data_IF_858919704389
#
_entry.id   IF_858919704389
#
_cell.length_a   1.000
_cell.length_b   1.000
_cell.length_c   1.000
_cell.angle_alpha   90.00
_cell.angle_beta   90.00
_cell.angle_gamma   90.00
#
_symmetry.space_group_name_H-M   'P 1'
#
loop_
_entity.id
_entity.type
_entity.pdbx_description
1 polymer ?
#
# COMPACT_ATOMS: atom_id res chain seq x y z
N UNK A 1 -34.15 -11.05 16.27
CA UNK A 1 -34.35 -9.93 16.90
C UNK A 1 -33.58 -8.85 16.26
N UNK A 2 -34.17 -7.97 15.49
CA UNK A 2 -33.65 -7.18 14.10
C UNK A 2 -33.03 -6.07 15.77
N UNK A 3 -31.85 -5.47 14.92
CA UNK A 3 -31.16 -4.82 15.88
C UNK A 3 -31.87 -3.20 15.38
N UNK A 4 -32.79 -2.64 16.13
CA UNK A 4 -33.11 -1.42 15.62
C UNK A 4 -31.94 -0.61 16.10
N UNK A 5 -31.57 -0.30 14.65
CA UNK A 5 -30.83 1.15 15.07
C UNK A 5 -31.38 2.41 15.16
N UNK A 6 -32.01 2.82 16.30
CA UNK A 6 -32.41 3.90 16.77
C UNK A 6 -31.48 4.83 16.57
N UNK A 7 -31.94 5.77 15.96
CA UNK A 7 -31.17 6.73 15.62
C UNK A 7 -30.22 7.35 16.67
N UNK A 8 -28.82 7.15 16.80
CA UNK A 8 -27.85 8.19 17.83
C UNK A 8 -27.58 9.47 18.33
N UNK A 9 -28.89 10.09 17.38
CA UNK A 9 -28.75 11.42 17.91
C UNK A 9 -30.23 12.57 16.82
N UNK A 10 -31.25 12.21 17.55
CA UNK A 10 -32.61 12.92 17.21
C UNK A 10 -32.26 14.61 17.03
N UNK A 11 -30.86 14.67 17.60
CA UNK A 11 -30.71 16.48 18.12
C UNK A 11 -29.98 16.59 16.51
N UNK A 12 -29.55 15.99 16.08
CA UNK A 12 -28.53 15.98 15.28
C UNK A 12 -29.25 16.01 14.01
N UNK A 13 -30.07 15.08 13.25
CA UNK A 13 -30.90 15.06 12.71
C UNK A 13 -31.59 16.47 12.72
N UNK A 14 -32.23 16.80 13.92
CA UNK A 14 -32.96 18.31 13.51
C UNK A 14 -32.12 19.49 13.54
N UNK A 15 -30.46 19.38 13.62
CA UNK A 15 -29.78 20.80 13.41
C UNK A 15 -29.96 20.47 11.94
N UNK A 16 -29.62 18.85 11.36
CA UNK A 16 -29.42 18.76 9.75
C UNK A 16 -30.27 19.53 8.86
N UNK A 17 -31.44 19.55 9.59
CA UNK A 17 -33.03 19.97 8.79
C UNK A 17 -32.89 21.04 8.34
N UNK A 18 -32.25 21.72 9.36
CA UNK A 18 -31.71 23.92 9.66
C UNK A 18 -30.99 23.90 8.70
N UNK A 19 -30.32 23.17 8.45
CA UNK A 19 -28.99 23.56 6.91
C UNK A 19 -29.27 22.83 5.72
N UNK A 20 -29.91 21.96 5.64
CA UNK A 20 -30.13 21.04 4.21
C UNK A 20 -31.40 20.22 4.47
N UNK A 21 -31.43 19.65 2.96
CA UNK A 21 -32.97 19.10 2.41
C UNK A 21 -32.97 17.90 3.05
N UNK A 22 -33.51 17.11 3.66
CA UNK A 22 -33.56 15.77 4.47
C UNK A 22 -34.63 15.02 3.69
N UNK A 23 -34.55 13.93 2.97
CA UNK A 23 -35.13 13.02 3.10
C UNK A 23 -35.76 11.68 3.80
N UNK A 24 -35.99 11.79 4.66
CA UNK A 24 -35.99 10.72 5.46
C UNK A 24 -36.39 9.48 5.51
N UNK A 25 -37.58 9.36 4.15
CA UNK A 25 -38.13 8.04 3.71
C UNK A 25 -36.92 7.19 2.69
N UNK A 26 -36.36 8.37 2.03
CA UNK A 26 -35.24 7.64 1.05
C UNK A 26 -34.00 7.60 1.95
N UNK A 27 -33.66 8.35 3.01
CA UNK A 27 -32.55 8.87 3.48
C UNK A 27 -31.23 9.84 2.98
N UNK A 28 -31.74 10.63 2.16
CA UNK A 28 -30.84 11.06 1.23
C UNK A 28 -30.55 12.60 2.16
N UNK A 29 -29.46 13.47 1.92
CA UNK A 29 -29.64 14.55 2.41
C UNK A 29 -28.78 14.98 1.42
N UNK A 30 -29.63 16.53 0.77
CA UNK A 30 -29.20 17.24 -0.48
C UNK A 30 -28.23 18.50 0.39
N UNK A 31 -27.36 18.61 -0.43
CA UNK A 31 -26.40 19.79 -0.04
C UNK A 31 -26.08 20.51 -1.24
N UNK A 32 -26.68 21.56 -0.88
CA UNK A 32 -25.79 22.56 -2.52
C UNK A 32 -24.73 23.73 -1.52
N UNK A 33 -23.83 23.30 -2.42
CA UNK A 33 -22.77 24.03 -2.62
C UNK A 33 -22.73 25.56 -3.98
N UNK A 34 -22.48 26.76 -3.17
CA UNK A 34 -22.88 27.95 -3.94
C UNK A 34 -21.18 28.61 -4.23
N UNK A 35 -21.38 28.58 -5.62
CA UNK A 35 -19.81 29.73 -6.20
C UNK A 35 -20.54 30.57 -6.89
N UNK A 36 -19.69 31.54 -7.13
CA UNK A 36 -19.89 32.67 -7.60
C UNK A 36 -19.47 32.42 -9.32
N UNK A 37 -18.44 31.72 -9.41
CA UNK A 37 -17.43 31.19 -10.27
C UNK A 37 -17.27 30.05 -10.72
N UNK A 38 -16.90 29.24 -11.82
CA UNK A 38 -16.39 28.26 -12.21
C UNK A 38 -15.16 28.08 -11.75
N UNK A 39 -14.41 29.19 -11.99
CA UNK A 39 -12.95 29.36 -12.05
C UNK A 39 -12.44 29.65 -9.82
N UNK A 40 -13.54 29.77 -8.90
CA UNK A 40 -13.62 29.49 -7.45
C UNK A 40 -13.49 27.74 -7.26
N UNK A 41 -14.47 26.97 -8.23
CA UNK A 41 -14.09 25.59 -8.11
C UNK A 41 -12.92 24.51 -9.23
N UNK A 42 -12.59 25.32 -9.91
CA UNK A 42 -11.98 24.48 -10.71
C UNK A 42 -10.37 25.53 -10.47
N UNK A 43 -9.64 24.71 -11.26
CA UNK A 43 -7.97 24.91 -10.67
C UNK A 43 -7.59 25.60 -12.29
N UNK A 44 -7.39 27.25 -12.38
CA UNK A 44 -6.98 27.99 -13.64
C UNK A 44 -5.79 27.31 -14.20
N UNK A 45 -4.94 27.11 -12.93
CA UNK A 45 -3.40 26.94 -13.61
C UNK A 45 -3.00 25.82 -14.07
N UNK A 46 -3.89 24.31 -14.21
CA UNK A 46 -3.53 23.52 -14.03
C UNK A 46 -4.82 22.69 -14.86
N UNK A 47 -4.61 21.91 -15.85
CA UNK A 47 -5.37 21.11 -16.61
C UNK A 47 -5.82 21.71 -18.29
N UNK A 48 -6.96 21.28 -18.88
CA UNK A 48 -7.38 22.04 -19.92
C UNK A 48 -8.65 22.23 -19.93
N UNK A 49 -8.92 23.44 -20.85
CA UNK A 49 -10.59 23.62 -20.61
C UNK A 49 -11.50 22.55 -20.62
N UNK A 50 -11.34 21.88 -21.41
CA UNK A 50 -12.31 20.78 -21.76
C UNK A 50 -12.39 19.59 -20.66
N UNK A 51 -11.24 19.65 -19.91
CA UNK A 51 -11.14 18.26 -18.75
C UNK A 51 -10.33 19.61 -17.60
N UNK A 52 -10.87 20.52 -16.82
CA UNK A 52 -10.39 21.47 -15.98
C UNK A 52 -10.32 20.22 -14.00
N UNK A 53 -9.11 20.71 -13.50
CA UNK A 53 -9.76 19.76 -12.28
C UNK A 53 -9.78 20.53 -11.22
N UNK A 54 -10.72 19.89 -10.42
CA UNK A 54 -10.89 20.31 -9.42
C UNK A 54 -10.36 20.88 -7.86
N UNK A 55 -10.48 21.77 -7.68
CA UNK A 55 -9.38 22.53 -6.40
C UNK A 55 -9.44 21.89 -5.31
N UNK A 56 -8.10 21.64 -4.56
CA UNK A 56 -8.51 20.42 -3.38
C UNK A 56 -8.99 21.41 -2.35
N UNK A 57 -9.26 22.36 -1.97
CA UNK A 57 -10.27 23.52 -1.26
C UNK A 57 -11.65 22.65 -1.47
N UNK A 58 -11.72 23.21 -2.93
CA UNK A 58 -13.46 22.57 -2.77
C UNK A 58 -13.91 21.34 -2.86
N UNK A 59 -12.92 20.82 -2.80
CA UNK A 59 -12.91 19.05 -2.71
C UNK A 59 -13.27 18.34 -1.32
N UNK A 60 -11.96 19.07 -0.43
CA UNK A 60 -12.05 19.37 1.00
C UNK A 60 -13.14 19.98 1.27
N UNK A 61 -14.13 21.13 1.30
CA UNK A 61 -14.85 21.84 1.98
C UNK A 61 -16.54 20.48 1.28
N UNK A 62 -16.57 20.04 0.41
CA UNK A 62 -17.30 18.94 0.04
C UNK A 62 -16.77 17.73 1.06
N UNK A 63 -15.81 17.44 1.37
CA UNK A 63 -15.41 15.86 2.47
C UNK A 63 -16.05 16.96 3.39
N UNK A 64 -15.55 18.03 4.19
CA UNK A 64 -15.60 18.13 5.75
C UNK A 64 -17.59 18.37 5.89
N UNK A 65 -18.30 18.34 4.80
CA UNK A 65 -19.86 18.81 4.95
C UNK A 65 -20.07 17.11 4.91
N UNK A 66 -20.20 16.10 4.37
CA UNK A 66 -20.05 14.77 4.36
C UNK A 66 -20.04 14.09 5.36
N UNK A 67 -18.33 14.37 6.13
CA UNK A 67 -18.27 14.02 7.25
C UNK A 67 -18.97 14.29 8.20
N UNK A 68 -19.95 15.32 8.33
CA UNK A 68 -20.80 15.93 9.54
C UNK A 68 -22.22 14.93 9.58
N UNK A 69 -22.68 14.53 8.26
CA UNK A 69 -23.34 13.36 8.06
C UNK A 69 -23.95 12.15 8.69
N UNK A 70 -24.93 11.50 9.29
CA UNK A 70 -24.77 10.68 9.50
C UNK A 70 -24.65 9.61 8.56
N UNK A 71 -23.85 8.47 9.13
CA UNK A 71 -23.16 7.12 8.25
C UNK A 71 -24.60 6.61 7.65
N UNK A 72 -25.55 6.72 8.23
CA UNK A 72 -27.00 5.80 7.35
C UNK A 72 -27.64 6.85 5.96
N UNK A 73 -27.31 8.13 5.98
CA UNK A 73 -27.87 8.71 4.72
C UNK A 73 -26.89 8.80 3.54
N UNK A 74 -27.40 8.79 2.89
CA UNK A 74 -26.73 9.23 1.08
C UNK A 74 -26.61 10.79 1.15
N UNK A 75 -25.72 11.07 -0.30
CA UNK A 75 -25.68 12.26 0.00
C UNK A 75 -25.97 13.08 -1.60
N UNK A 76 -27.04 13.57 -1.48
CA UNK A 76 -26.48 14.59 -3.02
C UNK A 76 -25.77 15.96 -2.88
N UNK A 77 -25.14 15.88 -3.96
CA UNK A 77 -24.78 17.50 -4.15
C UNK A 77 -24.62 18.25 -4.91
N UNK A 78 -25.67 19.34 -5.30
CA UNK A 78 -25.93 20.48 -5.84
C UNK A 78 -24.68 21.48 -6.15
N UNK A 79 -23.71 21.72 -7.19
CA UNK A 79 -23.13 22.48 -7.19
C UNK A 79 -24.08 23.76 -8.00
N UNK A 80 -23.88 25.21 -7.26
CA UNK A 80 -24.52 25.73 -7.92
C UNK A 80 -23.78 27.11 -7.90
N UNK A 81 -23.70 27.70 -9.22
CA UNK A 81 -23.04 28.59 -9.93
C UNK A 81 -23.25 29.36 -10.95
N UNK A 82 -22.90 29.97 -10.47
CA UNK A 82 -23.09 31.66 -11.36
C UNK A 82 -23.03 32.11 -12.72
N UNK A 83 -21.50 32.26 -12.46
CA UNK A 83 -21.14 31.49 -14.29
C UNK A 83 -20.05 30.64 -14.27
N UNK A 84 -20.37 30.32 -15.53
CA UNK A 84 -19.57 28.91 -15.92
C UNK A 84 -18.61 29.30 -16.58
N UNK A 85 -18.30 30.73 -16.85
CA UNK A 85 -16.95 30.98 -17.34
C UNK A 85 -16.54 29.92 -18.76
N UNK A 86 -17.47 29.66 -19.43
CA UNK A 86 -17.25 28.83 -20.89
C UNK A 86 -17.09 27.31 -20.61
N UNK A 87 -17.33 26.23 -19.41
CA UNK A 87 -16.89 25.29 -18.86
C UNK A 87 -18.24 25.28 -19.32
N UNK A 88 -18.01 23.68 -19.81
CA UNK A 88 -19.45 22.64 -19.89
C UNK A 88 -19.50 21.95 -18.32
N UNK A 89 -20.86 22.47 -17.94
CA UNK A 89 -21.51 21.70 -16.94
C UNK A 89 -20.99 20.02 -16.64
N UNK A 90 -21.35 19.30 -17.91
CA UNK A 90 -21.47 18.15 -17.37
C UNK A 90 -19.62 17.75 -17.66
N UNK A 91 -18.99 18.61 -18.10
CA UNK A 91 -17.19 17.69 -18.13
C UNK A 91 -16.77 18.21 -16.89
N UNK A 92 -17.83 19.08 -16.15
CA UNK A 92 -17.36 19.62 -14.70
C UNK A 92 -17.43 18.67 -13.63
N UNK A 93 -18.27 18.32 -14.02
CA UNK A 93 -18.97 16.70 -13.02
C UNK A 93 -18.51 15.57 -13.64
N UNK A 94 -17.63 15.21 -14.54
CA UNK A 94 -16.54 13.96 -14.95
C UNK A 94 -14.96 14.72 -14.59
N UNK A 95 -14.62 16.11 -14.73
CA UNK A 95 -13.53 16.55 -14.04
C UNK A 95 -13.49 16.02 -12.37
N UNK A 96 -15.04 16.62 -11.45
CA UNK A 96 -14.84 15.88 -9.98
C UNK A 96 -14.61 14.41 -10.32
N UNK A 97 -14.90 13.21 -10.91
CA UNK A 97 -14.51 12.15 -11.00
C UNK A 97 -12.74 11.75 -11.39
N UNK A 98 -12.61 12.42 -12.21
CA UNK A 98 -11.27 12.31 -12.70
C UNK A 98 -10.12 12.57 -11.96
N UNK A 99 -10.05 13.79 -10.96
CA UNK A 99 -9.62 14.49 -9.76
C UNK A 99 -9.76 13.71 -8.66
N UNK A 100 -10.89 13.04 -8.04
CA UNK A 100 -10.90 12.29 -6.86
C UNK A 100 -10.04 11.07 -7.38
N UNK A 101 -10.24 10.30 -8.86
CA UNK A 101 -9.52 9.04 -9.63
C UNK A 101 -7.86 9.69 -9.24
N UNK A 102 -7.39 10.61 -10.02
CA UNK A 102 -6.13 10.93 -9.66
C UNK A 102 -5.33 11.14 -8.71
N UNK A 103 -6.51 11.23 -7.12
CA UNK A 103 -5.68 11.78 -6.23
C UNK A 103 -5.56 10.42 -5.22
N UNK A 104 -6.56 9.19 -5.51
CA UNK A 104 -6.27 8.01 -5.11
C UNK A 104 -5.22 7.33 -5.84
N UNK A 105 -5.03 7.66 -7.45
CA UNK A 105 -3.37 7.06 -8.15
C UNK A 105 -2.06 7.20 -7.22
N UNK A 106 -2.27 9.02 -6.98
CA UNK A 106 -1.70 9.74 -6.20
C UNK A 106 -1.03 9.25 -4.82
N UNK A 107 -2.12 8.85 -3.84
CA UNK A 107 -2.73 8.18 -2.67
C UNK A 107 -1.96 6.72 -2.54
N UNK A 108 -1.66 5.90 -3.74
CA UNK A 108 -1.70 4.45 -3.50
C UNK A 108 -0.08 4.44 -3.93
N UNK A 109 0.31 5.13 -4.48
CA UNK A 109 2.03 5.99 -5.04
C UNK A 109 2.32 5.70 -3.33
N UNK A 110 1.81 7.07 -2.76
CA UNK A 110 2.66 7.61 -1.42
C UNK A 110 2.67 6.21 -0.73
N UNK A 111 1.26 5.57 0.05
CA UNK A 111 1.13 4.15 0.24
C UNK A 111 2.08 3.39 -0.05
N UNK A 112 2.75 3.30 -1.40
CA UNK A 112 3.38 2.00 -1.07
C UNK A 112 4.79 2.44 -1.22
N UNK A 113 5.14 3.63 -1.59
CA UNK A 113 6.62 4.20 -1.25
C UNK A 113 6.79 4.32 0.60
N UNK A 114 5.63 4.53 1.32
CA UNK A 114 5.87 4.15 2.57
C UNK A 114 6.00 3.09 2.79
N UNK A 115 5.41 1.77 2.78
CA UNK A 115 5.46 0.68 2.85
C UNK A 115 6.86 -0.23 2.71
N UNK A 116 7.72 0.37 1.27
CA UNK A 116 8.92 0.19 0.72
C UNK A 116 10.12 0.73 1.75
N UNK A 117 9.95 2.15 2.46
CA UNK A 117 10.56 2.44 3.52
C UNK A 117 10.46 2.08 4.59
N UNK A 118 9.19 1.93 5.12
CA UNK A 118 8.80 1.13 6.51
C UNK A 118 9.67 -0.10 6.56
N UNK A 119 9.37 -1.31 5.47
CA UNK A 119 10.12 -2.04 4.81
C UNK A 119 12.13 -2.75 5.05
N UNK A 120 12.29 -1.54 4.49
CA UNK A 120 13.31 -1.33 4.84
C UNK A 120 14.35 -0.87 5.84
N UNK A 121 13.68 0.13 6.82
CA UNK A 121 14.04 0.17 7.86
C UNK A 121 13.74 -0.76 8.87
N UNK A 122 12.77 -1.88 8.87
CA UNK A 122 12.50 -3.32 9.47
C UNK A 122 14.06 -4.00 9.28
N UNK A 123 14.34 -3.67 7.71
CA UNK A 123 15.26 -4.94 7.27
C UNK A 123 16.58 -4.53 7.75
N UNK A 124 17.04 -3.43 8.25
CA UNK A 124 17.95 -2.22 8.69
C UNK A 124 18.16 -2.52 10.20
N UNK A 125 17.43 -2.19 11.13
CA UNK A 125 16.84 -2.45 12.31
C UNK A 125 16.99 -3.92 12.47
N UNK A 126 16.92 -4.99 11.93
CA UNK A 126 17.11 -6.56 12.19
C UNK A 126 18.98 -7.32 11.84
N UNK A 127 18.95 -6.67 10.56
CA UNK A 127 20.36 -6.51 10.24
C UNK A 127 21.51 -6.16 11.84
N UNK A 128 20.99 -4.87 12.12
CA UNK A 128 21.74 -4.53 13.34
C UNK A 128 21.53 -5.33 14.37
N UNK A 129 20.17 -5.58 15.00
CA UNK A 129 20.18 -6.78 16.00
C UNK A 129 20.52 -7.68 15.91
N UNK A 130 20.97 -8.81 14.55
CA UNK A 130 21.44 -9.50 14.03
C UNK A 130 23.22 -9.47 14.17
N UNK A 131 23.85 -8.67 13.65
CA UNK A 131 25.28 -7.97 14.14
C UNK A 131 25.81 -7.96 15.30
N UNK A 132 24.17 -7.11 16.58
CA UNK A 132 24.45 -7.22 17.84
C UNK A 132 24.84 -8.45 18.46
N UNK A 133 23.77 -9.44 18.19
CA UNK A 133 23.82 -10.55 18.72
C UNK A 133 25.13 -11.67 18.40
N UNK A 134 25.54 -11.60 17.13
CA UNK A 134 26.67 -12.26 16.83
C UNK A 134 27.75 -11.26 17.27
N UNK A 135 28.28 -10.58 17.18
CA UNK A 135 29.17 -9.62 17.64
C UNK A 135 29.36 -9.76 19.50
N UNK A 136 28.08 -9.55 20.11
CA UNK A 136 28.53 -10.34 21.74
C UNK A 136 28.61 -11.87 21.90
N UNK A 137 28.21 -12.64 20.84
CA UNK A 137 28.20 -13.74 21.31
C UNK A 137 29.91 -14.29 20.94
N UNK A 138 30.62 -13.70 19.40
CA UNK A 138 31.82 -13.67 19.06
C UNK A 138 32.87 -12.71 19.97
N UNK A 139 32.67 -12.01 20.55
CA UNK A 139 33.51 -11.21 21.22
C UNK A 139 33.97 -10.21 20.40
N UNK A 140 33.14 -9.88 19.25
CA UNK A 140 33.61 -8.96 18.28
C UNK A 140 34.14 -7.21 18.86
N UNK A 141 33.08 -7.11 20.12
CA UNK A 141 33.29 -5.63 20.64
C UNK A 141 33.79 -5.50 21.86
N UNK A 142 34.82 -6.83 21.95
CA UNK A 142 35.95 -6.50 23.33
C UNK A 142 35.08 -7.44 24.54
N UNK A 143 35.67 -7.09 25.89
CA UNK A 143 35.47 -7.54 26.97
C UNK A 143 35.00 -6.51 27.84
N UNK A 144 33.80 -7.00 29.03
CA UNK A 144 33.75 -5.62 30.15
C UNK A 144 32.94 -4.67 29.35
N UNK A 145 32.74 -3.34 30.10
CA UNK A 145 31.72 -2.18 29.96
C UNK A 145 31.60 -1.90 28.51
N UNK A 146 32.76 -1.71 28.22
CA UNK A 146 32.94 -0.92 26.62
C UNK A 146 32.46 -1.87 25.67
N UNK A 147 32.21 -3.24 25.85
CA UNK A 147 31.46 -4.26 25.02
C UNK A 147 29.71 -3.67 24.99
N UNK A 148 29.75 -4.09 25.93
CA UNK A 148 28.41 -3.49 26.81
C UNK A 148 27.57 -2.06 26.03
N UNK A 149 28.29 -1.19 26.13
CA UNK A 149 27.98 0.13 25.80
C UNK A 149 27.96 0.13 24.61
N UNK A 150 28.73 -0.25 23.36
CA UNK A 150 29.20 -0.91 21.96
C UNK A 150 27.21 -1.74 21.89
N UNK A 151 27.44 -2.79 22.46
CA UNK A 151 26.03 -3.48 22.29
C UNK A 151 25.12 -2.85 22.40
N UNK A 152 25.05 -2.18 23.69
CA UNK A 152 23.76 -0.97 23.83
C UNK A 152 23.05 -0.08 22.72
N UNK A 153 24.07 0.63 22.27
CA UNK A 153 24.05 1.59 21.63
C UNK A 153 23.26 1.22 19.98
N UNK A 154 24.23 -0.16 19.72
CA UNK A 154 23.60 -0.57 18.21
C UNK A 154 21.76 -1.45 18.74
N UNK A 155 21.78 -1.81 20.15
CA UNK A 155 20.22 -2.16 20.13
C UNK A 155 19.39 -1.01 19.93
N UNK A 156 19.46 0.18 20.77
CA UNK A 156 19.06 1.61 20.48
C UNK A 156 18.75 1.80 18.93
N UNK A 157 19.67 1.83 18.33
CA UNK A 157 20.11 2.40 16.86
C UNK A 157 18.80 1.20 16.18
N UNK A 158 19.15 -0.18 16.32
CA UNK A 158 18.08 -1.26 15.75
C UNK A 158 16.57 -0.94 16.16
N UNK A 159 16.55 -0.71 17.34
CA UNK A 159 15.15 -0.06 17.87
C UNK A 159 14.24 0.92 17.18
N UNK A 160 15.17 1.76 17.15
CA UNK A 160 14.69 3.15 16.61
C UNK A 160 14.33 2.94 15.37
N UNK A 161 15.00 1.97 14.47
CA UNK A 161 14.52 1.95 12.89
C UNK A 161 13.17 0.84 12.96
N UNK A 162 13.37 0.30 13.53
CA UNK A 162 12.13 -0.53 14.06
C UNK A 162 10.58 0.01 14.45
N UNK A 163 10.71 0.60 15.48
CA UNK A 163 10.01 1.72 15.93
C UNK A 163 9.53 2.83 14.85
N UNK A 164 10.18 3.34 14.14
CA UNK A 164 9.81 4.30 12.84
C UNK A 164 9.18 3.49 12.01
N UNK A 165 9.62 2.12 11.54
CA UNK A 165 8.24 1.28 10.56
C UNK A 165 7.31 0.78 11.53
N UNK A 166 7.16 1.01 12.46
CA UNK A 166 5.85 0.50 13.20
C UNK A 166 4.96 1.75 13.13
N UNK A 167 5.61 2.79 13.64
CA UNK A 167 4.75 4.24 13.46
C UNK A 167 4.41 4.08 11.63
N UNK A 168 5.08 4.31 11.18
CA UNK A 168 5.03 4.19 9.54
C UNK A 168 3.19 3.52 9.40
N UNK A 169 3.60 2.39 9.57
CA UNK A 169 2.83 1.04 9.27
C UNK A 169 1.16 0.76 9.70
N UNK A 170 1.71 1.56 11.31
CA UNK A 170 0.43 1.26 11.95
C UNK A 170 -0.41 2.71 12.92
N UNK A 171 0.15 3.93 12.86
CA UNK A 171 -0.30 4.93 13.56
C UNK A 171 -0.35 5.95 12.04
N UNK A 172 0.20 6.26 11.36
CA UNK A 172 -0.10 6.98 10.16
C UNK A 172 -1.12 6.23 9.36
N UNK A 173 -2.35 7.29 9.24
CA UNK A 173 -3.50 6.73 8.41
C UNK A 173 -3.49 7.24 7.22
N UNK A 174 -3.86 6.77 6.28
CA UNK A 174 -4.02 8.04 4.97
C UNK A 174 -5.05 8.48 4.65
N UNK A 175 -5.21 9.56 5.17
CA UNK A 175 -6.33 10.78 5.42
C UNK A 175 -7.12 10.54 3.59
N UNK A 176 -6.42 10.50 2.73
CA UNK A 176 -6.35 10.94 1.13
C UNK A 176 -7.13 9.64 1.20
N UNK A 177 -7.03 8.81 1.25
CA UNK A 177 -7.58 7.21 0.72
C UNK A 177 -9.79 7.58 1.41
N UNK A 178 -9.36 7.76 3.16
CA UNK A 178 -10.59 7.78 3.75
C UNK A 178 -11.36 8.94 2.56
N UNK A 179 -10.71 10.06 2.03
CA UNK A 179 -11.62 11.16 1.99
C UNK A 179 -11.97 10.65 0.34
N UNK A 180 -11.52 10.00 -1.06
CA UNK A 180 -12.17 9.72 -1.55
C UNK A 180 -13.42 8.19 -1.62
N UNK A 181 -12.80 7.10 -0.87
CA UNK A 181 -13.86 6.33 -0.59
C UNK A 181 -15.23 6.42 -0.22
N UNK A 182 -14.88 7.80 1.11
CA UNK A 182 -15.97 7.97 1.95
C UNK A 182 -17.05 8.70 0.36
N UNK A 183 -16.64 9.73 -0.31
CA UNK A 183 -16.79 10.90 -0.88
C UNK A 183 -17.86 9.68 -2.12
N UNK A 184 -17.25 8.81 -3.01
CA UNK A 184 -18.29 7.58 -3.67
C UNK A 184 -19.15 6.66 -3.23
N UNK A 185 -18.95 6.41 -1.53
CA UNK A 185 -19.62 5.39 -0.35
C UNK A 185 -20.74 6.05 -0.17
N UNK A 186 -20.72 7.48 -0.23
CA UNK A 186 -21.61 8.42 0.39
C UNK A 186 -22.34 9.33 -0.68
N UNK A 187 -22.20 9.77 -1.91
CA UNK A 187 -22.22 10.50 -2.71
C UNK A 187 -23.69 9.70 -3.84
N UNK A 188 -24.63 9.90 -3.53
CA UNK A 188 -25.30 9.33 -4.16
C UNK A 188 -25.94 9.93 -6.20
N UNK A 189 -25.72 11.10 -6.07
CA UNK A 189 -25.79 11.95 -7.32
C UNK A 189 -24.96 13.17 -7.24
N UNK A 190 -24.51 13.74 -8.45
CA UNK A 190 -24.21 15.07 -8.30
C UNK A 190 -24.87 15.79 -9.25
N UNK A 191 -25.47 16.96 -9.52
CA UNK A 191 -25.76 18.18 -10.26
C UNK A 191 -25.36 19.21 -10.23
N UNK A 192 -25.03 20.26 -11.72
CA UNK A 192 -24.67 21.23 -11.61
C UNK A 192 -25.47 22.00 -11.93
N UNK A 193 -26.12 23.04 -11.36
CA UNK A 193 -27.75 24.47 -11.33
C UNK A 193 -26.95 25.58 -11.78
N UNK A 194 -27.68 25.81 -12.20
CA UNK A 194 -27.73 27.32 -12.64
C UNK A 194 -28.36 28.28 -11.58
N UNK A 195 -27.90 29.18 -10.87
CA UNK A 195 -28.09 29.90 -10.04
C UNK A 195 -29.59 30.95 -10.52
N UNK A 196 -30.70 31.28 -9.53
CA UNK A 196 -31.42 31.56 -10.13
C UNK A 196 -32.94 31.05 -10.31
N UNK A 197 -33.16 29.83 -11.00
CA UNK A 197 -33.86 29.05 -11.63
C UNK A 197 -34.03 27.55 -11.19
N UNK A 198 -33.10 27.35 -10.07
CA UNK A 198 -33.46 25.69 -9.70
C UNK A 198 -33.15 24.86 -10.84
N UNK A 199 -32.70 25.33 -11.95
CA UNK A 199 -32.74 24.45 -13.45
C UNK A 199 -31.43 23.65 -13.16
N UNK A 200 -31.36 22.64 -13.57
CA UNK A 200 -30.52 21.72 -13.69
C UNK A 200 -29.96 21.14 -14.97
N UNK A 201 -28.49 21.80 -14.98
CA UNK A 201 -27.78 22.17 -16.21
C UNK A 201 -27.08 20.73 -16.76
N UNK A 202 -26.99 19.86 -15.74
CA UNK A 202 -26.35 18.41 -15.86
C UNK A 202 -26.40 17.54 -14.60
N UNK A 203 -26.72 16.43 -14.23
CA UNK A 203 -26.91 15.80 -13.41
C UNK A 203 -26.53 14.28 -14.20
N UNK A 204 -25.32 13.71 -12.46
CA UNK A 204 -24.86 12.05 -13.31
C UNK A 204 -25.19 11.61 -11.87
N UNK A 205 -25.48 10.46 -11.98
CA UNK A 205 -25.62 9.64 -10.89
C UNK A 205 -23.95 8.41 -10.43
N UNK A 206 -23.99 8.05 -9.11
CA UNK A 206 -23.22 7.67 -8.58
C UNK A 206 -22.16 6.67 -9.37
N UNK A 207 -23.38 5.54 -9.87
CA UNK A 207 -22.81 4.95 -11.25
C UNK A 207 -22.40 5.44 -12.18
N UNK A 208 -22.72 6.05 -13.09
CA UNK A 208 -22.52 7.17 -13.97
C UNK A 208 -20.78 7.55 -14.07
N UNK A 209 -20.96 8.58 -12.62
CA UNK A 209 -19.61 8.42 -12.23
C UNK A 209 -18.45 8.03 -11.82
N UNK A 210 -18.61 7.07 -11.32
CA UNK A 210 -17.77 6.51 -10.12
C UNK A 210 -17.81 5.00 -10.33
N UNK A 211 -18.89 3.95 -11.53
CA UNK A 211 -18.87 3.32 -11.93
C UNK A 211 -17.50 2.64 -12.49
N UNK A 212 -16.88 3.60 -13.40
CA UNK A 212 -15.59 2.89 -14.17
C UNK A 212 -14.64 3.33 -13.10
N UNK A 213 -14.37 3.61 -11.75
CA UNK A 213 -12.87 3.70 -11.36
C UNK A 213 -12.50 2.10 -11.46
N UNK A 214 -10.69 1.95 -11.90
CA UNK A 214 -10.27 1.40 -11.41
C UNK A 214 -10.05 1.06 -10.15
N UNK A 215 -10.45 -0.16 -9.26
CA UNK A 215 -10.26 -0.78 -7.60
C UNK A 215 -9.01 -1.15 -8.60
N UNK A 216 -7.77 -0.97 -7.83
CA UNK A 216 -6.79 -2.26 -6.94
C UNK A 216 -7.16 -3.43 -6.66
N UNK A 217 -7.46 -4.29 -7.34
CA UNK A 217 -8.61 -5.67 -6.46
C UNK A 217 -7.43 -5.86 -4.90
N UNK A 218 -8.32 -6.67 -4.26
CA UNK A 218 -7.49 -7.06 -2.63
C UNK A 218 -6.52 -8.03 -3.14
N UNK A 219 -6.71 -8.74 -4.08
CA UNK A 219 -5.58 -9.65 -4.81
C UNK A 219 -4.42 -8.75 -5.03
N UNK A 220 -4.65 -7.97 -6.24
CA UNK A 220 -3.55 -7.08 -6.61
C UNK A 220 -2.85 -6.60 -5.37
N UNK A 221 -3.53 -5.82 -4.38
CA UNK A 221 -2.76 -5.19 -3.11
C UNK A 221 -1.54 -6.74 -2.10
N UNK A 222 -2.70 -7.49 -1.56
CA UNK A 222 -2.05 -8.44 -1.26
C UNK A 222 -0.36 -9.16 -1.99
N UNK A 223 -0.82 -9.11 -3.36
CA UNK A 223 0.58 -9.82 -3.71
C UNK A 223 1.60 -8.83 -4.06
N UNK A 224 1.27 -7.76 -4.24
CA UNK A 224 2.86 -6.67 -3.70
C UNK A 224 3.08 -6.54 -3.08
N UNK A 225 2.18 -6.66 -1.19
CA UNK A 225 2.89 -6.95 -0.25
C UNK A 225 3.66 -8.33 -0.27
N UNK A 226 3.38 -9.36 -0.19
CA UNK A 226 3.70 -10.70 -0.92
C UNK A 226 4.97 -10.33 -1.20
N UNK A 227 5.21 -10.03 -2.28
CA UNK A 227 6.67 -9.75 -3.46
C UNK A 227 7.57 -8.55 -2.55
N UNK A 228 6.90 -7.80 -1.77
CA UNK A 228 7.98 -6.69 -0.75
C UNK A 228 8.47 -7.24 -0.11
N UNK A 229 7.71 -7.92 0.52
CA UNK A 229 8.04 -8.86 1.72
C UNK A 229 9.32 -9.92 1.91
N UNK A 230 8.92 -11.16 0.57
CA UNK A 230 9.54 -11.57 0.32
C UNK A 230 10.85 -11.63 -0.22
N UNK A 231 10.62 -10.43 -0.89
CA UNK A 231 12.47 -10.06 -1.33
C UNK A 231 12.84 -9.08 -0.66
N UNK A 232 12.77 -8.38 0.34
CA UNK A 232 13.47 -8.03 1.95
C UNK A 232 13.99 -9.10 2.82
N UNK A 233 13.00 -10.39 2.63
CA UNK A 233 13.83 -11.48 3.32
C UNK A 233 15.05 -12.20 2.03
N UNK A 234 15.10 -12.36 1.03
CA UNK A 234 15.82 -12.90 0.19
C UNK A 234 16.91 -11.96 -0.10
N UNK A 235 16.99 -10.95 0.54
CA UNK A 235 18.11 -9.36 0.68
C UNK A 235 18.60 -9.73 2.19
N UNK A 236 17.99 -9.96 2.92
CA UNK A 236 18.30 -10.98 4.03
C UNK A 236 19.02 -11.91 4.34
N UNK A 237 18.54 -13.16 3.98
CA UNK A 237 18.79 -14.33 3.10
C UNK A 237 20.26 -14.08 2.79
N UNK A 238 20.66 -13.39 1.76
CA UNK A 238 21.91 -13.08 0.93
C UNK A 238 22.84 -12.74 1.94
N UNK A 239 22.85 -11.36 2.77
CA UNK A 239 23.75 -11.54 4.19
C UNK A 239 23.92 -12.55 5.10
N UNK A 240 22.91 -13.10 5.45
CA UNK A 240 22.89 -14.35 6.30
C UNK A 240 23.97 -15.76 5.62
N UNK A 241 23.80 -15.77 4.80
CA UNK A 241 24.37 -17.07 3.33
C UNK A 241 26.24 -16.44 3.85
N UNK A 242 26.27 -14.67 3.23
CA UNK A 242 27.47 -14.51 3.11
C UNK A 242 28.34 -14.92 4.47
N UNK A 243 27.84 -14.50 5.35
CA UNK A 243 27.99 -14.44 7.13
C UNK A 243 28.33 -16.05 7.56
N UNK A 244 27.29 -16.88 7.22
CA UNK A 244 27.74 -18.27 6.96
C UNK A 244 28.77 -19.63 6.82
N UNK A 245 29.24 -18.50 5.21
CA UNK A 245 30.04 -19.26 4.42
C UNK A 245 31.56 -18.19 5.49
N UNK A 246 31.34 -17.27 5.79
CA UNK A 246 32.71 -16.88 6.33
C UNK A 246 32.69 -17.16 7.63
N UNK A 247 31.97 -17.51 8.79
CA UNK A 247 31.86 -18.36 9.53
C UNK A 247 32.49 -19.79 9.15
N UNK A 248 32.06 -20.38 8.57
CA UNK A 248 32.50 -21.72 8.29
C UNK A 248 33.97 -21.68 7.59
N UNK A 249 34.43 -20.75 6.94
CA UNK A 249 35.79 -20.76 6.44
C UNK A 249 36.46 -20.29 7.63
N UNK A 250 36.32 -19.76 8.50
CA UNK A 250 37.12 -19.33 9.70
C UNK A 250 36.97 -20.44 10.67
N UNK A 251 35.95 -21.29 10.69
CA UNK A 251 36.21 -22.44 11.48
C UNK A 251 36.95 -23.81 11.31
N UNK A 252 37.05 -23.97 10.07
CA UNK A 252 37.44 -24.71 9.04
C UNK A 252 36.73 -25.99 8.65
N UNK A 253 35.47 -25.42 8.75
CA UNK A 253 33.98 -26.83 8.96
C UNK A 253 34.36 -27.46 7.77
N UNK A 254 34.91 -27.05 6.95
CA UNK A 254 34.79 -27.82 5.24
C UNK A 254 36.66 -27.52 4.82
N UNK A 255 36.62 -28.84 4.36
CA UNK A 255 38.14 -29.05 3.30
C UNK A 255 38.54 -29.56 2.54
N UNK A 256 39.50 -29.47 1.80
CA UNK A 256 40.03 -29.87 0.55
C UNK A 256 38.67 -29.33 -0.47
N UNK A 257 38.27 -30.39 -1.52
CA UNK A 257 37.60 -30.12 -2.40
C UNK A 257 36.26 -29.88 -1.98
N UNK A 258 35.47 -30.31 -1.38
CA UNK A 258 34.55 -30.20 -0.42
C UNK A 258 34.56 -28.44 -0.18
N UNK A 259 35.39 -27.89 0.40
CA UNK A 259 34.91 -26.42 0.51
C UNK A 259 35.20 -25.70 -0.73
N UNK A 260 36.10 -26.10 -2.12
CA UNK A 260 35.19 -25.35 -3.42
C UNK A 260 34.37 -25.32 -3.59
N UNK A 261 33.82 -26.78 -4.02
CA UNK A 261 32.20 -26.69 -3.95
C UNK A 261 30.96 -25.94 -3.04
N UNK A 262 31.43 -25.87 -1.45
CA UNK A 262 30.85 -25.13 -0.46
C UNK A 262 30.93 -23.25 -1.11
N UNK A 263 31.89 -22.97 -1.56
CA UNK A 263 32.35 -21.91 -1.84
C UNK A 263 31.45 -21.21 -2.99
N UNK A 264 31.63 -22.38 -4.01
CA UNK A 264 30.82 -21.88 -5.18
C UNK A 264 29.85 -21.63 -5.29
N UNK A 265 29.10 -23.00 -4.76
CA UNK A 265 27.67 -22.67 -4.13
C UNK A 265 27.06 -21.98 -3.68
N UNK A 266 27.68 -21.67 -2.40
CA UNK A 266 27.28 -20.53 -1.47
C UNK A 266 27.47 -19.40 -2.51
N UNK A 267 28.55 -18.55 -3.15
CA UNK A 267 28.66 -17.35 -4.20
C UNK A 267 27.09 -17.05 -4.96
N UNK A 268 27.14 -18.64 -5.40
CA UNK A 268 25.69 -18.66 -6.79
C UNK A 268 24.76 -18.07 -6.33
N UNK A 269 24.77 -18.90 -4.85
CA UNK A 269 23.27 -18.45 -3.90
C UNK A 269 22.95 -16.76 -3.32
N UNK A 270 23.84 -16.74 -2.60
CA UNK A 270 24.35 -15.01 -2.54
C UNK A 270 23.85 -14.24 -3.40
N UNK A 271 24.11 -14.26 -5.44
CA UNK A 271 24.15 -13.74 -6.30
C UNK A 271 22.30 -14.00 -6.38
N UNK A 272 21.97 -14.95 -6.50
CA UNK A 272 20.62 -15.23 -6.50
C UNK A 272 19.44 -14.73 -5.40
N UNK A 273 19.57 -14.72 -4.75
CA UNK A 273 19.07 -14.65 -3.22
C UNK A 273 18.95 -12.51 -3.53
N UNK A 274 20.07 -12.00 -3.86
CA UNK A 274 20.33 -10.68 -3.45
C UNK A 274 19.63 -9.96 -4.67
N UNK A 275 19.80 -10.37 -6.42
CA UNK A 275 19.46 -10.45 -7.38
C UNK A 275 18.10 -10.45 -7.52
N UNK A 276 17.05 -11.27 -6.45
CA UNK A 276 15.98 -12.04 -6.64
C UNK A 276 15.16 -10.84 -6.05
N UNK A 277 16.26 -10.11 -4.51
CA UNK A 277 15.59 -9.43 -3.69
C UNK A 277 15.23 -8.44 -4.60
N UNK A 278 16.11 -7.73 -5.27
CA UNK A 278 16.58 -6.33 -5.86
C UNK A 278 15.14 -6.16 -6.78
N UNK A 279 14.88 -7.72 -7.96
CA UNK A 279 14.70 -7.36 -8.83
C UNK A 279 12.56 -7.56 -8.56
N UNK A 280 12.41 -7.91 -7.32
CA UNK A 280 11.31 -8.14 -6.53
C UNK A 280 10.67 -6.42 -6.54
N UNK A 281 11.51 -6.02 -5.38
CA UNK A 281 11.28 -4.42 -5.07
C UNK A 281 11.36 -3.86 -6.35
N UNK A 282 12.19 -3.56 -7.61
CA UNK A 282 11.88 -2.99 -8.53
C UNK A 282 10.52 -3.31 -9.39
N UNK A 283 10.05 -4.26 -9.21
CA UNK A 283 8.69 -4.84 -9.50
C UNK A 283 7.76 -4.11 -8.61
N UNK A 284 7.88 -4.45 -7.58
CA UNK A 284 6.76 -3.55 -6.47
C UNK A 284 6.64 -2.21 -6.91
N UNK A 285 8.10 -1.67 -6.99
CA UNK A 285 7.71 0.12 -7.53
C UNK A 285 7.25 0.26 -8.87
N UNK A 286 6.78 -0.66 -10.04
CA UNK A 286 6.44 -0.69 -11.08
C UNK A 286 7.53 -0.32 -12.11
N UNK A 287 8.47 -0.53 -11.89
CA UNK A 287 10.05 -0.25 -12.88
C UNK A 287 10.27 -1.58 -13.65
N UNK A 288 9.61 -1.29 -14.66
CA UNK A 288 9.80 -2.98 -16.05
C UNK A 288 10.67 -2.33 -16.55
N UNK A 289 11.97 -3.05 -15.67
CA UNK A 289 13.12 -2.53 -16.60
C UNK A 289 14.18 -4.67 -16.93
N UNK A 290 15.42 -4.22 -17.39
CA UNK A 290 16.00 -5.93 -17.72
C UNK A 290 16.08 -6.33 -16.08
N UNK A 291 16.47 -5.67 -15.44
CA UNK A 291 16.23 -6.52 -13.62
C UNK A 291 15.07 -6.86 -13.23
N UNK A 292 14.02 -6.72 -13.59
CA UNK A 292 12.67 -7.33 -13.34
C UNK A 292 12.74 -8.22 -14.03
N UNK A 293 13.12 -9.12 -15.24
CA UNK A 293 13.22 -10.45 -15.70
C UNK A 293 13.92 -11.04 -14.95
N UNK A 294 14.63 -11.18 -13.97
CA UNK A 294 15.50 -11.47 -12.89
C UNK A 294 14.38 -12.44 -12.23
N UNK A 295 13.17 -11.62 -11.72
CA UNK A 295 12.23 -12.20 -11.21
C UNK A 295 11.17 -13.80 -11.57
N UNK A 296 11.15 -13.74 -13.20
CA UNK A 296 10.55 -14.65 -13.75
C UNK A 296 11.90 -15.74 -13.27
N UNK A 297 12.85 -15.60 -13.96
CA UNK A 297 14.19 -16.66 -13.87
C UNK A 297 14.46 -17.06 -12.32
N UNK A 298 14.17 -16.30 -11.10
CA UNK A 298 14.84 -17.20 -9.93
C UNK A 298 13.06 -17.74 -9.76
N UNK A 299 11.60 -17.22 -10.12
CA UNK A 299 10.84 -18.07 -9.87
C UNK A 299 10.61 -19.20 -10.68
N UNK A 300 11.49 -19.78 -11.70
CA UNK A 300 11.19 -20.72 -12.26
C UNK A 300 12.04 -21.40 -11.40
N UNK A 301 13.03 -21.30 -11.44
CA UNK A 301 14.41 -21.99 -10.37
C UNK A 301 13.78 -22.54 -9.18
N UNK A 302 13.09 -21.31 -8.14
CA UNK A 302 12.32 -22.09 -6.98
C UNK A 302 11.27 -22.84 -7.00
N UNK A 303 10.25 -22.78 -8.64
CA UNK A 303 9.30 -23.93 -8.64
C UNK A 303 10.11 -25.15 -8.29
N UNK A 304 11.64 -25.57 -9.42
CA UNK A 304 11.73 -26.64 -9.38
C UNK A 304 12.13 -26.92 -8.06
N UNK A 305 13.03 -26.04 -7.26
CA UNK A 305 13.73 -26.69 -6.03
C UNK A 305 12.38 -27.07 -4.61
N UNK A 306 11.36 -26.23 -5.40
CA UNK A 306 10.36 -26.42 -4.20
C UNK A 306 9.49 -27.89 -4.43
N UNK A 307 9.69 -28.27 -5.98
CA UNK A 307 8.76 -29.35 -5.90
C UNK A 307 9.80 -30.67 -5.80
N UNK A 308 11.22 -30.24 -5.59
CA UNK A 308 12.10 -31.58 -5.11
C UNK A 308 12.70 -31.25 -3.96
N UNK A 309 11.90 -30.26 -3.16
CA UNK A 309 11.48 -30.34 -1.81
C UNK A 309 10.55 -31.18 -1.06
N UNK A 310 9.64 -31.08 -1.78
CA UNK A 310 8.64 -31.38 -1.41
C UNK A 310 8.54 -33.49 -1.49
N UNK A 311 9.17 -33.74 -2.84
CA UNK A 311 9.42 -34.77 -2.94
C UNK A 311 10.64 -35.61 -2.15
N UNK A 312 11.51 -34.89 -1.85
CA UNK A 312 11.95 -35.18 -0.45
C UNK A 312 11.72 -35.43 0.81
N UNK A 313 10.82 -34.74 1.33
CA UNK A 313 9.99 -34.52 2.64
C UNK A 313 9.20 -36.07 2.50
N UNK A 314 8.46 -36.06 1.19
CA UNK A 314 7.28 -37.40 1.01
C UNK A 314 8.29 -38.65 1.29
N UNK A 315 9.28 -38.60 0.39
CA UNK A 315 10.12 -40.05 0.97
C UNK A 315 11.30 -39.94 2.48
N UNK A 316 11.10 -38.93 3.11
CA UNK A 316 11.98 -38.72 4.25
C UNK A 316 11.42 -38.83 5.28
N UNK A 317 9.82 -38.82 5.72
CA UNK A 317 9.13 -38.62 6.65
C UNK A 317 9.72 -38.14 8.17
N UNK A 318 10.84 -36.82 8.25
CA UNK A 318 11.07 -36.53 9.84
C UNK A 318 10.53 -35.19 10.11
N UNK A 319 9.82 -35.30 10.36
CA UNK A 319 8.81 -34.29 11.13
C UNK A 319 9.93 -32.79 11.69
N UNK A 320 11.00 -33.16 12.40
CA UNK A 320 11.72 -31.88 12.26
C UNK A 320 12.31 -31.27 11.52
N UNK A 321 12.41 -31.95 9.91
CA UNK A 321 12.93 -31.71 8.93
C UNK A 321 11.80 -30.48 7.96
N UNK A 322 10.98 -30.81 8.38
CA UNK A 322 9.30 -30.71 7.97
C UNK A 322 9.47 -29.09 8.58
N UNK A 323 9.58 -28.93 9.92
CA UNK A 323 9.25 -27.83 10.57
C UNK A 323 9.85 -26.86 10.26
N UNK A 324 11.31 -26.96 10.08
CA UNK A 324 12.22 -25.97 9.75
C UNK A 324 12.53 -25.76 8.31
N UNK A 325 11.78 -26.56 7.56
CA UNK A 325 11.61 -25.94 5.83
C UNK A 325 10.41 -25.05 5.77
N UNK A 326 9.70 -25.57 6.63
CA UNK A 326 8.64 -24.18 6.49
C UNK A 326 8.65 -23.02 5.81
N UNK A 327 9.24 -22.26 6.72
CA UNK A 327 9.82 -20.65 6.88
C UNK A 327 10.46 -20.48 5.39
N UNK A 328 11.21 -20.74 4.94
CA UNK A 328 11.68 -20.86 3.15
C UNK A 328 10.91 -21.34 2.00
N UNK A 329 9.73 -21.91 2.27
CA UNK A 329 8.35 -22.44 2.00
C UNK A 329 7.95 -21.12 1.87
N UNK A 330 7.52 -20.77 2.71
CA UNK A 330 6.51 -19.76 2.87
C UNK A 330 6.77 -18.34 2.07
N UNK A 331 8.12 -18.25 2.75
CA UNK A 331 9.18 -17.23 1.62
C UNK A 331 8.72 -17.23 0.02
N UNK A 332 9.37 -18.74 -0.55
CA UNK A 332 8.94 -18.60 -1.38
C UNK A 332 7.48 -18.91 -2.37
N UNK A 333 6.80 -19.32 -1.70
CA UNK A 333 5.60 -18.93 -2.21
C UNK A 333 4.44 -17.63 -2.37
N UNK A 334 5.18 -16.81 -1.20
CA UNK A 334 4.86 -15.65 -1.19
C UNK A 334 5.67 -15.15 -2.28
N UNK A 335 6.75 -15.44 -2.82
CA UNK A 335 7.55 -14.60 -3.81
C UNK A 335 7.12 -14.82 -4.87
N UNK A 336 6.82 -16.43 -5.49
CA UNK A 336 6.20 -16.60 -6.43
C UNK A 336 4.61 -16.44 -6.80
N UNK A 337 3.84 -16.40 -5.98
CA UNK A 337 2.42 -15.64 -5.79
C UNK A 337 2.49 -14.80 -6.24
N UNK A 338 3.22 -13.99 -5.41
CA UNK A 338 3.65 -12.13 -5.77
C UNK A 338 3.82 -11.87 -7.03
N UNK A 339 4.57 -12.52 -7.54
CA UNK A 339 4.82 -12.59 -9.21
C UNK A 339 3.77 -13.13 -10.17
N UNK A 340 3.10 -14.06 -10.18
CA UNK A 340 2.18 -14.33 -10.81
C UNK A 340 0.81 -13.81 -10.70
N UNK A 341 0.55 -12.93 -9.90
CA UNK A 341 -0.93 -12.75 -9.46
C UNK A 341 -0.44 -11.41 -10.14
N UNK A 342 1.02 -10.86 -9.88
CA UNK A 342 1.14 -9.53 -10.31
C UNK A 342 0.83 -9.22 -11.83
N UNK A 343 1.83 -10.62 -12.54
CA UNK A 343 1.89 -10.36 -14.13
C UNK A 343 0.73 -11.11 -14.57
N UNK A 344 -0.39 -11.82 -14.81
CA UNK A 344 -1.48 -12.22 -15.40
C UNK A 344 -2.64 -12.17 -14.40
N UNK A 345 -3.14 -11.53 -13.69
CA UNK A 345 -3.69 -10.87 -12.83
C UNK A 345 -4.40 -9.32 -13.66
N UNK A 346 -5.06 -9.45 -14.88
CA UNK A 346 -5.81 -7.94 -15.54
C UNK A 346 -6.73 -8.33 -14.79
N UNK A 347 -7.14 -6.97 -14.07
CA UNK A 347 -8.36 -6.72 -14.18
C UNK A 347 -8.57 -5.34 -14.99
#
# INVERSE_FOLDING_TARGET
>A
MKKDTKFDNERQLLLLKKYYQVDEENKIITINVHYDKASDFLNTSIGNNNNPIIRDEALENVNNIIQSIPVVYKVRINFDIKDYENYNPKNIIQSFNDTLELNQYTSRRLRQRKNLIAATLILVGVILLCFMVIGKNKIWFGEGIKAEVIAETINIAAWVFVWEAVSMLFLEKSEQKIFALRIRTRVSEISMLETDRNNILACETAEAIFGKWDNESKLKRYSKMATLISSMILIFTSFYTLYSLITGIITNTFSGFFLIVVIVVSIISILAYFFAGIAGLRNYIGKINGISKFMGIYVAILIVNYVITIIGQITNSNLSIIFSTIGSVVINFLYISGYIIDKYYKR
#
